data_IF_748901908421
#
_entry.id   IF_748901908421
#
_cell.length_a   1.000
_cell.length_b   1.000
_cell.length_c   1.000
_cell.angle_alpha   90.00
_cell.angle_beta   90.00
_cell.angle_gamma   90.00
#
_symmetry.space_group_name_H-M   'P 1'
#
loop_
_entity.id
_entity.type
_entity.pdbx_description
1 polymer ?
#
# COMPACT_ATOMS: atom_id res chain seq x y z
N UNK A 1 -14.74 -11.30 3.62
CA UNK A 1 -14.05 -11.25 3.24
C UNK A 1 -12.86 -10.60 3.27
N UNK A 2 -13.19 -9.00 3.29
CA UNK A 2 -11.60 -8.17 3.54
C UNK A 2 -11.11 -7.85 5.10
N UNK A 3 -12.51 -8.12 6.15
CA UNK A 3 -12.16 -7.95 7.52
C UNK A 3 -11.43 -9.45 7.55
N UNK A 4 -11.97 -10.87 7.04
CA UNK A 4 -10.79 -11.85 7.48
C UNK A 4 -9.23 -11.42 6.59
N UNK A 5 -8.79 -10.80 5.93
CA UNK A 5 -7.72 -10.68 5.45
C UNK A 5 -7.12 -9.00 6.25
N UNK A 6 -7.81 -8.43 6.75
CA UNK A 6 -7.20 -7.56 7.41
C UNK A 6 -6.72 -7.77 8.50
N UNK A 7 -6.82 -9.03 9.39
CA UNK A 7 -6.52 -9.66 10.44
C UNK A 7 -5.09 -10.99 10.34
N UNK A 8 -4.49 -10.80 8.63
CA UNK A 8 -3.84 -11.53 8.12
C UNK A 8 -2.25 -10.79 8.42
N UNK A 9 -1.23 -11.33 9.11
CA UNK A 9 0.21 -10.93 8.57
C UNK A 9 0.22 -10.09 7.84
N UNK A 10 0.86 -8.71 7.10
CA UNK A 10 1.14 -7.69 6.73
C UNK A 10 2.68 -6.89 6.61
N UNK A 11 2.85 -6.30 5.50
CA UNK A 11 3.86 -6.11 4.55
C UNK A 11 2.87 -4.44 4.85
N UNK A 12 4.79 -3.46 4.21
CA UNK A 12 4.15 -2.21 4.03
C UNK A 12 5.21 -2.09 2.81
N UNK A 13 5.01 -0.94 1.85
CA UNK A 13 5.89 -0.58 1.07
C UNK A 13 5.45 0.86 1.49
N UNK A 14 6.80 1.71 1.36
CA UNK A 14 7.21 2.27 2.39
C UNK A 14 8.43 3.25 1.92
N UNK A 15 7.96 4.79 1.92
CA UNK A 15 9.45 5.64 1.39
C UNK A 15 10.70 5.23 2.42
N UNK A 16 10.37 4.18 3.21
CA UNK A 16 11.78 4.01 4.17
C UNK A 16 12.18 2.62 4.46
N UNK A 17 13.26 2.02 4.05
CA UNK A 17 13.75 1.08 3.73
C UNK A 17 13.36 -0.19 4.96
N UNK A 18 13.09 0.51 6.18
CA UNK A 18 12.45 -0.52 7.00
C UNK A 18 12.36 0.35 8.39
N UNK A 19 11.96 -0.18 9.59
CA UNK A 19 10.42 0.37 10.66
C UNK A 19 11.29 1.40 11.34
N UNK A 20 11.14 2.38 11.60
CA UNK A 20 11.80 2.80 12.36
C UNK A 20 12.02 2.77 13.87
N UNK A 21 13.26 2.72 14.93
CA UNK A 21 12.91 2.81 15.87
C UNK A 21 12.53 3.47 16.60
N UNK A 22 12.11 2.73 17.92
CA UNK A 22 11.49 3.53 19.19
C UNK A 22 11.86 4.26 19.41
N UNK A 23 11.25 5.45 19.75
CA UNK A 23 12.28 7.11 19.95
C UNK A 23 12.43 7.81 19.16
N UNK A 24 12.70 7.46 17.96
CA UNK A 24 12.86 8.13 16.91
C UNK A 24 11.68 8.98 16.83
N UNK A 25 10.22 9.09 17.17
CA UNK A 25 9.22 9.38 16.98
C UNK A 25 9.35 10.85 16.44
N UNK A 26 10.06 11.81 16.85
CA UNK A 26 9.86 13.23 16.93
C UNK A 26 10.22 13.76 15.29
N UNK A 27 11.18 13.29 15.01
CA UNK A 27 12.08 13.57 13.79
C UNK A 27 11.26 12.46 12.67
N UNK A 28 10.74 11.48 12.75
CA UNK A 28 9.33 10.68 11.67
C UNK A 28 8.93 11.54 11.55
N UNK A 29 8.24 12.44 12.61
CA UNK A 29 6.94 12.97 12.45
C UNK A 29 7.31 14.09 11.50
N UNK A 30 8.28 14.68 11.87
CA UNK A 30 8.89 16.00 10.57
C UNK A 30 8.98 15.68 9.47
N UNK A 31 9.16 14.66 8.92
CA UNK A 31 9.59 14.10 7.71
C UNK A 31 8.47 13.45 6.87
N UNK A 32 7.85 12.79 7.71
CA UNK A 32 6.83 11.91 7.44
C UNK A 32 5.54 13.70 7.03
N UNK A 33 5.37 14.53 7.97
CA UNK A 33 4.62 15.54 7.41
C UNK A 33 5.28 16.22 6.47
N UNK A 34 6.54 16.70 5.78
CA UNK A 34 6.48 17.22 4.97
C UNK A 34 6.73 16.05 3.72
N UNK A 35 6.38 14.71 3.65
CA UNK A 35 6.28 14.23 2.46
C UNK A 35 4.75 14.69 2.49
N UNK A 36 3.80 14.53 3.02
CA UNK A 36 2.59 14.71 3.26
C UNK A 36 1.89 16.02 2.58
N UNK A 37 2.77 16.99 2.63
CA UNK A 37 2.63 18.26 1.72
C UNK A 37 2.48 18.63 0.66
N UNK A 38 1.38 18.61 -0.69
CA UNK A 38 1.90 19.12 -1.41
C UNK A 38 2.99 19.85 -2.59
N UNK A 39 3.64 19.75 -3.12
CA UNK A 39 3.66 18.23 -4.20
C UNK A 39 4.20 17.03 -3.40
N UNK A 40 4.58 16.62 -2.17
CA UNK A 40 5.52 15.45 -2.06
C UNK A 40 4.64 14.27 -2.00
N UNK A 41 3.31 14.73 -1.35
CA UNK A 41 2.28 13.14 -1.16
C UNK A 41 1.86 13.12 -2.82
N UNK A 42 1.64 13.90 -3.61
CA UNK A 42 1.09 13.62 -5.16
C UNK A 42 2.51 12.70 -5.63
N UNK A 43 3.95 12.95 -5.67
CA UNK A 43 4.86 12.27 -6.36
C UNK A 43 5.05 11.08 -5.43
N UNK A 44 4.65 10.83 -4.03
CA UNK A 44 4.54 9.43 -3.57
C UNK A 44 3.31 8.36 -4.38
N UNK A 45 2.23 9.30 -4.35
CA UNK A 45 1.00 8.42 -4.62
C UNK A 45 1.01 8.17 -6.41
N UNK A 46 1.71 9.01 -7.19
CA UNK A 46 2.30 8.68 -8.30
C UNK A 46 3.42 7.45 -8.49
N UNK A 47 3.74 6.97 -7.31
CA UNK A 47 4.59 6.10 -7.50
C UNK A 47 3.95 4.92 -6.45
N UNK A 48 3.50 5.29 -6.02
CA UNK A 48 2.15 3.64 -5.68
C UNK A 48 1.13 3.28 -6.89
N UNK A 49 0.54 4.53 -7.74
CA UNK A 49 0.02 4.11 -8.86
C UNK A 49 0.77 3.23 -9.51
N UNK A 50 2.02 3.41 -10.03
CA UNK A 50 2.67 2.81 -11.44
C UNK A 50 2.91 1.10 -10.74
N UNK A 51 3.21 1.29 -9.24
CA UNK A 51 2.87 -0.02 -8.71
C UNK A 51 2.31 -0.75 -8.68
N UNK A 52 0.84 -0.35 -8.30
CA UNK A 52 -0.28 -1.07 -8.74
C UNK A 52 -1.17 -1.51 -10.16
N UNK A 53 -0.16 -0.21 -10.90
CA UNK A 53 -0.93 -0.74 -12.71
C UNK A 53 0.08 -1.97 -12.87
N UNK A 54 1.12 -1.62 -12.70
CA UNK A 54 2.23 -2.76 -13.01
C UNK A 54 1.75 -4.25 -12.39
N UNK A 55 1.72 -4.24 -11.02
CA UNK A 55 0.79 -5.20 -10.42
C UNK A 55 -0.24 -5.84 -11.23
N UNK A 56 -0.96 -4.87 -11.34
CA UNK A 56 -2.43 -5.40 -12.14
C UNK A 56 -2.06 -6.14 -13.30
N UNK A 57 -0.82 -6.21 -14.17
CA UNK A 57 -0.70 -7.10 -14.92
C UNK A 57 -0.59 -8.38 -14.63
N UNK A 58 -0.31 -8.93 -13.49
CA UNK A 58 -0.79 -10.09 -13.13
C UNK A 58 -1.14 -10.35 -12.21
N UNK A 59 -1.91 -9.82 -11.98
CA UNK A 59 -2.95 -10.02 -10.51
C UNK A 59 -4.32 -9.57 -10.79
N UNK A 60 -5.63 -9.66 -10.86
CA UNK A 60 -6.96 -9.16 -11.10
C UNK A 60 -6.95 -8.39 -9.85
N UNK A 61 -8.08 -7.20 -9.42
CA UNK A 61 -7.92 -6.49 -9.20
C UNK A 61 -9.55 -6.54 -8.43
N UNK A 62 -9.74 -6.29 -7.51
CA UNK A 62 -11.24 -6.13 -7.23
C UNK A 62 -10.44 -4.93 -6.50
N UNK A 63 -11.54 -3.73 -7.31
CA UNK A 63 -11.11 -2.24 -5.93
C UNK A 63 -12.41 -1.84 -5.47
N UNK A 64 -12.15 -1.45 -4.43
CA UNK A 64 -13.27 -0.33 -3.80
C UNK A 64 -12.79 0.55 -2.89
N UNK A 65 -13.70 1.69 -3.25
CA UNK A 65 -13.35 2.66 -1.96
C UNK A 65 -14.17 2.88 -1.01
N UNK A 66 -13.43 3.69 -0.11
CA UNK A 66 -14.39 4.09 1.12
C UNK A 66 -15.41 4.88 0.69
N UNK A 67 -15.63 5.86 -0.23
CA UNK A 67 -16.84 6.16 -0.59
C UNK A 67 -18.37 5.34 -1.16
N UNK A 68 -17.92 4.22 -1.69
CA UNK A 68 -18.40 3.43 -3.24
C UNK A 68 -18.70 2.16 -2.48
N UNK A 69 -19.74 1.22 -2.39
CA UNK A 69 -20.07 -0.10 -1.70
C UNK A 69 -19.55 -0.82 -2.81
N UNK A 70 -19.67 -0.40 -3.89
CA UNK A 70 -19.36 -1.71 -5.03
C UNK A 70 -17.64 -1.96 -5.30
N UNK A 71 -17.49 -3.45 -5.75
CA UNK A 71 -16.25 -3.76 -5.89
C UNK A 71 -16.05 -3.76 -7.63
N UNK A 72 -15.06 -2.99 -8.20
CA UNK A 72 -14.72 -2.64 -9.72
C UNK A 72 -13.62 -3.92 -9.80
N UNK A 73 -14.30 -5.11 -10.78
CA UNK A 73 -13.20 -5.86 -11.13
C UNK A 73 -12.04 -5.38 -12.16
N UNK A 74 -10.61 -4.74 -12.51
CA UNK A 74 -9.99 -4.54 -13.07
C UNK A 74 -9.81 -3.51 -13.38
N UNK A 75 -10.41 -2.13 -12.24
CA UNK A 75 -10.55 -0.39 -13.08
C UNK A 75 -9.76 -0.39 -13.91
N UNK A 76 -10.49 0.78 -15.00
CA UNK A 76 -9.23 1.24 -15.86
C UNK A 76 -8.63 1.98 -15.22
N UNK A 77 -6.94 1.57 -15.78
CA UNK A 77 -5.86 2.32 -15.58
C UNK A 77 -5.91 3.77 -14.97
N UNK A 78 -6.47 4.43 -16.29
CA UNK A 78 -6.62 5.46 -15.99
C UNK A 78 -7.96 6.76 -14.99
N UNK A 79 -8.72 5.78 -14.93
CA UNK A 79 -9.63 5.46 -13.33
C UNK A 79 -9.13 5.86 -12.05
N UNK A 80 -7.99 4.35 -12.08
CA UNK A 80 -7.19 4.15 -10.96
C UNK A 80 -6.09 5.04 -10.35
N UNK A 81 -5.69 5.60 -11.15
CA UNK A 81 -4.74 6.70 -11.16
C UNK A 81 -5.21 8.06 -10.84
N UNK A 82 -6.94 8.65 -11.89
CA UNK A 82 -7.31 9.64 -11.40
C UNK A 82 -8.16 9.66 -9.87
N UNK A 83 -8.44 8.53 -9.39
CA UNK A 83 -8.83 8.07 -7.61
C UNK A 83 -7.75 8.39 -6.87
N UNK A 84 -6.54 7.65 -7.43
CA UNK A 84 -5.51 7.77 -6.25
C UNK A 84 -5.08 9.44 -6.18
N UNK A 85 -4.53 9.80 -7.40
CA UNK A 85 -3.65 11.18 -7.25
C UNK A 85 -4.67 12.54 -7.40
N UNK A 86 -5.78 12.49 -7.90
CA UNK A 86 -6.58 13.29 -8.04
C UNK A 86 -7.76 13.36 -6.74
N UNK A 87 -8.26 12.32 -7.04
CA UNK A 87 -9.26 12.42 -5.98
C UNK A 87 -9.17 11.85 -4.80
N UNK A 88 -7.92 11.52 -4.64
CA UNK A 88 -7.24 11.14 -3.29
C UNK A 88 -8.59 10.00 -2.46
N UNK A 89 -9.04 9.06 -3.18
CA UNK A 89 -9.46 8.31 -2.20
C UNK A 89 -8.78 7.03 -1.50
N UNK A 90 -9.27 6.79 -0.28
CA UNK A 90 -8.73 5.04 0.39
C UNK A 90 -9.23 4.35 -0.54
N UNK A 91 -8.51 3.16 -0.74
CA UNK A 91 -8.47 2.42 -1.73
C UNK A 91 -8.43 1.00 -0.83
N UNK A 92 -9.29 -0.13 -0.85
CA UNK A 92 -8.98 -1.21 -0.31
C UNK A 92 -9.20 -2.56 -1.84
N UNK A 93 -7.98 -3.14 -1.86
CA UNK A 93 -7.79 -3.97 -3.52
C UNK A 93 -7.63 -4.99 -3.32
N UNK A 94 -8.55 -6.53 -3.96
CA UNK A 94 -8.28 -7.24 -3.11
C UNK A 94 -7.98 -8.46 -4.55
N UNK A 95 -7.06 -8.31 -4.34
CA UNK A 95 -6.52 -9.17 -5.66
C UNK A 95 -6.66 -10.99 -5.73
N UNK A 96 -7.76 -11.04 -6.66
CA UNK A 96 -8.63 -12.06 -6.97
C UNK A 96 -7.69 -13.56 -7.12
N UNK A 97 -7.98 -14.24 -6.33
CA UNK A 97 -7.10 -15.87 -6.55
C UNK A 97 -5.83 -15.78 -5.96
N UNK A 98 -5.64 -14.97 -4.86
CA UNK A 98 -4.26 -14.66 -4.34
C UNK A 98 -4.52 -14.83 -2.58
N UNK A 99 -6.16 -14.31 -2.25
CA UNK A 99 -6.46 -13.90 -1.32
C UNK A 99 -5.74 -12.90 -0.33
N UNK A 100 -5.19 -11.82 -1.15
CA UNK A 100 -4.26 -10.95 -0.17
C UNK A 100 -5.43 -9.74 -0.55
N UNK A 101 -4.85 -8.72 -0.01
CA UNK A 101 -5.46 -7.57 0.22
C UNK A 101 -4.41 -6.67 0.18
N UNK A 102 -4.24 -5.09 -0.45
CA UNK A 102 -3.62 -3.72 -0.43
C UNK A 102 -4.58 -2.55 -0.01
N UNK A 103 -4.08 -1.97 0.91
CA UNK A 103 -4.91 -0.84 0.95
C UNK A 103 -4.47 0.39 1.07
N UNK A 104 -4.52 1.28 0.35
CA UNK A 104 -4.00 2.42 0.28
C UNK A 104 -5.16 4.03 0.99
N UNK A 105 -4.15 4.28 1.61
CA UNK A 105 -4.72 5.51 2.45
C UNK A 105 -3.93 6.85 2.01
N UNK A 106 -4.96 7.68 1.58
CA UNK A 106 -4.44 8.75 0.97
C UNK A 106 -3.82 10.06 2.37
N UNK A 107 -3.74 9.34 3.05
CA UNK A 107 -3.13 10.67 4.35
C UNK A 107 -1.76 9.64 4.64
N UNK A 108 -1.31 8.48 4.23
CA UNK A 108 -0.22 7.82 4.52
C UNK A 108 1.04 8.04 3.79
N UNK A 109 2.25 7.80 3.68
CA UNK A 109 3.32 7.60 2.91
C UNK A 109 3.71 6.28 2.59
N UNK A 110 2.65 5.29 3.36
CA UNK A 110 2.96 3.77 2.84
C UNK A 110 1.77 3.22 2.23
N UNK A 111 1.84 2.10 1.54
CA UNK A 111 0.54 1.20 1.35
C UNK A 111 1.15 0.01 2.44
N UNK A 112 -0.14 -0.63 2.59
CA UNK A 112 -0.32 -2.02 3.18
C UNK A 112 -0.77 -3.03 2.47
N UNK A 113 0.26 -4.33 3.07
CA UNK A 113 -0.39 -5.74 1.83
C UNK A 113 -0.32 -6.83 2.66
N UNK A 114 -1.81 -7.20 3.01
CA UNK A 114 -2.18 -8.95 4.06
C UNK A 114 -2.06 -9.43 3.31
N UNK A 115 -1.55 -10.45 3.81
CA UNK A 115 -1.16 -12.17 3.44
C UNK A 115 -0.96 -12.41 2.04
N UNK A 116 0.22 -11.95 2.16
CA UNK A 116 1.13 -12.13 0.58
C UNK A 116 1.87 -12.92 0.40
N UNK A 117 1.26 -14.23 -0.55
CA UNK A 117 2.28 -14.88 -1.29
C UNK A 117 3.88 -14.68 -0.97
N UNK A 118 5.11 -15.58 -1.16
CA UNK A 118 5.96 -15.66 -1.38
C UNK A 118 5.89 -14.72 -2.85
N UNK A 119 5.58 -15.36 -3.86
CA UNK A 119 5.57 -14.54 -5.09
C UNK A 119 5.05 -13.60 -4.96
N UNK A 120 3.94 -12.94 -4.35
CA UNK A 120 3.51 -11.87 -4.44
C UNK A 120 4.71 -11.18 -3.84
N UNK A 121 5.37 -11.17 -2.57
CA UNK A 121 6.10 -10.30 -1.75
C UNK A 121 7.54 -10.29 -2.96
N UNK A 122 7.76 -11.06 -3.34
CA UNK A 122 8.88 -10.78 -4.48
C UNK A 122 8.89 -10.38 -5.25
N UNK A 123 8.01 -10.03 -5.92
CA UNK A 123 6.76 -8.66 -6.86
C UNK A 123 6.73 -7.42 -7.23
N UNK A 124 6.03 -7.52 -5.17
CA UNK A 124 6.27 -6.14 -4.93
C UNK A 124 7.74 -5.94 -4.68
N UNK A 125 8.71 -6.57 -3.75
CA UNK A 125 9.77 -5.97 -3.38
C UNK A 125 10.48 -5.64 -5.13
N UNK A 126 10.22 -5.97 -5.99
CA UNK A 126 10.86 -5.31 -7.02
C UNK A 126 10.57 -4.73 -7.84
N UNK A 127 9.06 -4.30 -7.92
CA UNK A 127 8.10 -3.09 -7.94
C UNK A 127 8.91 -2.11 -7.00
N UNK A 128 8.60 -2.11 -6.23
CA UNK A 128 8.97 -1.38 -4.73
C UNK A 128 10.15 -0.54 -5.36
N UNK A 129 10.91 -1.49 -5.09
CA UNK A 129 12.49 -0.92 -5.54
C UNK A 129 12.49 -0.27 -6.94
N UNK A 130 11.77 -0.44 -8.24
CA UNK A 130 11.92 -0.12 -9.51
C UNK A 130 11.51 1.65 -9.02
N UNK A 131 10.80 1.70 -8.17
CA UNK A 131 9.96 3.47 -8.11
C UNK A 131 10.50 4.07 -6.74
N UNK A 132 11.46 3.16 -6.43
CA UNK A 132 12.07 4.18 -4.92
C UNK A 132 11.74 4.32 -3.69
N UNK A 133 11.35 3.01 -3.33
CA UNK A 133 9.78 2.59 -2.73
C UNK A 133 11.12 1.39 -1.72
N UNK A 134 10.15 1.05 -0.60
CA UNK A 134 10.61 -0.34 0.10
C UNK A 134 9.68 -1.46 0.17
N UNK A 135 9.88 -2.36 0.30
CA UNK A 135 8.97 -3.51 0.93
C UNK A 135 9.39 -3.74 2.38
N UNK A 136 9.14 -3.81 3.54
CA UNK A 136 9.19 -4.67 4.56
C UNK A 136 8.28 -5.10 5.21
N UNK A 137 8.18 -5.56 6.76
CA UNK A 137 7.02 -6.17 7.17
C UNK A 137 7.59 -5.23 8.53
N UNK A 138 6.88 -5.05 9.32
CA UNK A 138 6.39 -4.90 10.93
C UNK A 138 7.38 -5.62 11.63
N UNK A 139 7.84 -5.21 12.96
CA UNK A 139 8.06 -6.02 13.66
C UNK A 139 6.87 -6.70 14.70
N UNK A 140 6.91 -7.86 14.85
CA UNK A 140 6.06 -7.97 15.28
C UNK A 140 5.75 -7.95 17.12
N UNK A 141 5.47 -7.23 17.67
CA UNK A 141 5.91 -6.56 18.92
C UNK A 141 5.24 -7.89 19.88
N UNK A 142 5.13 -7.75 20.17
CA UNK A 142 4.44 -8.57 20.90
C UNK A 142 3.98 -9.54 20.90
N UNK A 143 4.44 -10.18 20.17
CA UNK A 143 3.54 -10.92 20.06
C UNK A 143 4.00 -11.94 21.11
N UNK A 144 4.78 -11.60 21.50
CA UNK A 144 5.13 -12.26 22.05
C UNK A 144 5.46 -12.43 23.55
N UNK A 145 4.79 -12.40 23.75
CA UNK A 145 4.76 -12.32 24.70
C UNK A 145 5.16 -13.52 25.47
N UNK A 146 5.29 -13.68 25.76
CA UNK A 146 5.72 -14.23 25.69
C UNK A 146 6.04 -13.88 25.94
#
# INVERSE_FOLDING_TARGET
MIEALLNKPYWVIDILPEQVPEGSAGQYFAIEQYYLQQPGITDIHHRFTDILLKLNCYSDFLVCSSDQEQQICNLEPEKLAFWINTEQKDLQIVLAGEDALITLNHNDTYMTIYNPSEVLINRLRNLALAHGLFLWQPHQEDSNPE
#
